data_IF_453046007079
#
_entry.id   IF_453046007079
#
_cell.length_a   1.000
_cell.length_b   1.000
_cell.length_c   1.000
_cell.angle_alpha   90.00
_cell.angle_beta   90.00
_cell.angle_gamma   90.00
#
_symmetry.space_group_name_H-M   'P 1'
#
loop_
_entity.id
_entity.type
_entity.pdbx_description
1 polymer ?
#
# COMPACT_ATOMS: atom_id res chain seq x y z
N UNK A 1 29.88 -7.21 11.71
CA UNK A 1 28.32 -7.43 11.96
C UNK A 1 27.54 -6.63 13.39
N UNK A 2 26.73 -6.10 12.92
CA UNK A 2 26.32 -5.17 14.16
C UNK A 2 25.34 -5.73 14.70
N UNK A 3 25.76 -6.60 15.92
CA UNK A 3 24.57 -7.38 16.67
C UNK A 3 23.85 -6.49 17.49
N UNK A 4 22.22 -6.28 16.91
CA UNK A 4 21.65 -5.83 17.29
C UNK A 4 21.09 -6.04 18.54
N UNK A 5 20.74 -6.21 19.30
CA UNK A 5 20.05 -6.37 20.67
C UNK A 5 18.49 -7.27 20.87
N UNK A 6 18.50 -7.88 21.15
CA UNK A 6 17.03 -9.20 20.76
C UNK A 6 16.67 -7.78 21.41
N UNK A 7 14.72 -7.40 20.56
CA UNK A 7 13.97 -6.37 21.27
C UNK A 7 12.89 -7.73 21.06
N UNK A 8 12.36 -8.03 22.47
CA UNK A 8 11.42 -8.97 22.43
C UNK A 8 9.75 -8.02 22.04
N UNK A 9 9.90 -7.02 21.98
CA UNK A 9 8.82 -6.21 21.57
C UNK A 9 8.71 -6.33 19.87
N UNK A 10 9.86 -6.32 19.55
CA UNK A 10 9.86 -6.58 18.00
C UNK A 10 9.96 -7.16 17.31
N UNK A 11 10.29 -8.81 17.81
CA UNK A 11 10.20 -10.11 17.53
C UNK A 11 8.87 -10.42 16.65
N UNK A 12 7.73 -10.20 17.22
CA UNK A 12 6.66 -10.62 16.33
C UNK A 12 6.69 -9.85 15.00
N UNK A 13 6.73 -8.94 15.07
CA UNK A 13 6.99 -8.10 13.33
C UNK A 13 8.33 -8.32 12.58
N UNK A 14 9.68 -8.77 13.18
CA UNK A 14 10.93 -9.59 12.39
C UNK A 14 10.11 -10.65 12.20
N UNK A 15 9.41 -11.62 12.48
CA UNK A 15 8.67 -12.91 11.89
C UNK A 15 7.95 -12.71 10.87
N UNK A 16 7.05 -11.53 11.06
CA UNK A 16 6.03 -11.68 10.10
C UNK A 16 6.70 -10.75 8.73
N UNK A 17 7.53 -10.32 8.90
CA UNK A 17 8.45 -9.47 8.07
C UNK A 17 9.31 -10.52 6.48
N UNK A 18 9.47 -11.86 7.74
CA UNK A 18 10.45 -13.03 7.45
C UNK A 18 9.25 -13.96 6.16
N UNK A 19 8.05 -13.88 6.99
CA UNK A 19 6.37 -14.63 6.05
C UNK A 19 6.36 -13.75 5.04
N UNK A 20 6.43 -12.24 5.22
CA UNK A 20 5.89 -11.40 3.93
C UNK A 20 7.21 -11.44 2.86
N UNK A 21 8.26 -11.65 3.17
CA UNK A 21 9.25 -11.91 2.29
C UNK A 21 9.24 -12.82 1.26
N UNK A 22 9.06 -14.17 1.94
CA UNK A 22 8.81 -15.32 1.64
C UNK A 22 7.22 -15.31 0.72
N UNK A 23 6.37 -14.54 0.87
CA UNK A 23 5.57 -14.08 -0.14
C UNK A 23 5.73 -13.17 -1.26
N UNK A 24 6.73 -12.55 -0.87
CA UNK A 24 6.79 -11.40 -2.06
C UNK A 24 7.78 -12.69 -2.84
N UNK A 25 8.17 -13.88 -3.00
CA UNK A 25 8.62 -14.51 -3.62
C UNK A 25 7.89 -15.79 -4.04
N UNK A 26 6.85 -15.86 -4.14
CA UNK A 26 5.63 -16.44 -4.41
C UNK A 26 5.33 -17.32 -3.58
N UNK A 27 6.39 -17.86 -2.55
CA UNK A 27 5.49 -18.75 -1.22
C UNK A 27 4.23 -18.63 -0.47
N UNK A 28 3.08 -18.34 -1.48
CA UNK A 28 2.06 -17.81 -0.79
C UNK A 28 1.54 -18.76 0.58
N UNK A 29 1.89 -19.57 0.67
CA UNK A 29 1.49 -21.02 2.35
C UNK A 29 2.42 -20.88 2.96
N UNK A 30 3.52 -19.90 3.19
CA UNK A 30 4.78 -19.82 3.74
C UNK A 30 4.71 -19.56 5.32
N UNK A 31 4.65 -20.53 6.32
CA UNK A 31 4.38 -20.00 7.71
C UNK A 31 5.64 -20.74 8.13
N UNK A 32 5.62 -19.82 9.94
CA UNK A 32 6.72 -20.40 11.18
C UNK A 32 5.70 -21.48 11.71
N UNK A 33 6.56 -22.39 11.59
CA UNK A 33 5.97 -23.77 11.98
C UNK A 33 6.14 -23.57 13.84
N UNK A 34 7.74 -23.71 14.13
CA UNK A 34 7.77 -23.50 15.39
C UNK A 34 9.10 -22.12 15.71
N UNK A 35 9.04 -21.61 16.67
CA UNK A 35 9.84 -20.86 17.09
C UNK A 35 10.22 -21.01 18.30
N UNK A 36 11.63 -21.12 18.63
CA UNK A 36 11.98 -21.37 20.03
C UNK A 36 13.35 -20.27 20.30
N UNK A 37 13.38 -19.44 21.91
CA UNK A 37 14.35 -18.72 22.08
C UNK A 37 14.77 -19.23 23.24
N UNK A 38 16.10 -19.47 23.26
CA UNK A 38 16.59 -19.82 24.47
C UNK A 38 18.49 -19.08 24.79
N UNK A 39 19.10 -19.45 25.73
CA UNK A 39 20.06 -18.64 26.02
C UNK A 39 21.10 -19.82 25.70
N UNK A 40 22.12 -19.10 25.00
CA UNK A 40 23.22 -20.07 24.23
C UNK A 40 24.74 -19.93 25.82
N UNK A 41 24.43 -18.53 26.16
CA UNK A 41 25.34 -18.01 27.49
C UNK A 41 24.28 -17.39 27.98
N UNK A 42 24.84 -17.18 29.49
CA UNK A 42 24.45 -15.28 30.18
C UNK A 42 23.82 -14.14 29.34
N UNK A 43 24.78 -13.65 28.09
CA UNK A 43 25.05 -12.78 27.43
C UNK A 43 24.40 -12.92 26.11
N UNK A 44 24.22 -14.06 25.76
CA UNK A 44 23.70 -14.67 24.08
C UNK A 44 22.08 -15.40 23.88
N UNK A 45 21.52 -14.93 23.98
CA UNK A 45 20.16 -15.79 22.89
C UNK A 45 20.28 -16.50 21.37
N UNK A 46 20.29 -17.25 21.52
CA UNK A 46 19.99 -18.72 19.96
C UNK A 46 18.12 -18.58 19.68
N UNK A 47 17.85 -18.30 18.01
CA UNK A 47 16.83 -18.19 18.24
C UNK A 47 16.72 -19.55 16.77
N UNK A 48 15.98 -19.85 17.42
CA UNK A 48 15.41 -21.10 15.97
C UNK A 48 14.19 -21.02 15.44
N UNK A 49 14.32 -20.91 14.05
CA UNK A 49 13.15 -21.13 13.40
C UNK A 49 12.55 -22.22 12.89
N UNK A 50 11.71 -22.64 12.70
CA UNK A 50 11.49 -23.91 11.55
C UNK A 50 10.55 -23.05 10.70
N UNK A 51 10.54 -22.94 9.52
CA UNK A 51 9.53 -22.09 8.64
C UNK A 51 9.02 -23.51 7.81
N UNK A 52 8.02 -23.73 6.96
CA UNK A 52 7.45 -24.87 5.85
C UNK A 52 7.19 -23.37 5.02
N UNK A 53 7.64 -23.31 3.81
CA UNK A 53 8.33 -22.79 2.92
C UNK A 53 6.26 -23.03 1.74
N UNK A 54 5.97 -24.32 1.58
CA UNK A 54 4.97 -24.58 0.77
C UNK A 54 5.49 -24.52 -0.59
N UNK A 55 4.63 -24.38 -1.26
CA UNK A 55 4.91 -24.23 -2.83
C UNK A 55 4.85 -23.12 -3.61
N UNK A 56 6.13 -23.19 -4.53
CA UNK A 56 5.80 -21.82 -5.08
C UNK A 56 4.79 -21.12 -6.51
N UNK A 57 3.97 -20.20 -5.71
CA UNK A 57 2.95 -19.97 -7.00
C UNK A 57 3.13 -19.02 -7.70
N UNK A 58 2.68 -19.06 -8.69
CA UNK A 58 2.94 -18.27 -10.34
C UNK A 58 1.37 -17.46 -10.32
N UNK A 59 1.44 -16.42 -10.94
CA UNK A 59 0.36 -15.71 -12.02
C UNK A 59 -0.06 -16.46 -13.39
N UNK A 60 -1.47 -16.97 -13.47
CA UNK A 60 -1.78 -17.43 -14.86
C UNK A 60 -2.51 -16.42 -15.24
N UNK A 61 -3.79 -16.29 -15.22
CA UNK A 61 -4.43 -15.04 -15.24
C UNK A 61 -5.14 -14.22 -14.56
N UNK A 62 -4.91 -12.89 -14.80
CA UNK A 62 -5.49 -11.79 -14.21
C UNK A 62 -6.47 -11.16 -15.10
N UNK A 63 -7.21 -11.05 -14.52
CA UNK A 63 -8.58 -10.13 -15.19
C UNK A 63 -9.52 -9.41 -14.10
N UNK A 64 -9.87 -8.16 -14.55
CA UNK A 64 -10.76 -7.01 -14.19
C UNK A 64 -11.89 -7.23 -14.38
N UNK A 65 -12.71 -6.63 -13.65
CA UNK A 65 -14.54 -6.53 -13.26
C UNK A 65 -14.62 -5.70 -12.82
N UNK A 66 -16.32 -4.66 -13.22
CA UNK A 66 -15.90 -3.66 -13.00
C UNK A 66 -15.16 -2.02 -13.43
N UNK A 67 -14.67 -2.34 -13.76
CA UNK A 67 -13.69 -1.30 -14.61
C UNK A 67 -14.79 -0.41 -15.58
N UNK A 68 -14.90 0.41 -15.58
CA UNK A 68 -15.70 1.51 -16.85
C UNK A 68 -14.98 2.44 -17.26
N UNK A 69 -14.11 2.96 -16.52
CA UNK A 69 -13.72 4.13 -16.88
C UNK A 69 -12.08 3.88 -17.42
N UNK A 70 -10.98 2.93 -16.75
CA UNK A 70 -9.94 2.55 -17.36
C UNK A 70 -10.13 1.13 -18.30
N UNK A 71 -9.62 0.95 -19.06
CA UNK A 71 -9.24 -0.49 -20.15
C UNK A 71 -8.68 -1.46 -19.04
N UNK A 72 -8.82 -2.46 -19.36
CA UNK A 72 -8.00 -3.59 -18.84
C UNK A 72 -6.71 -3.67 -19.14
N UNK A 73 -6.07 -2.84 -20.51
CA UNK A 73 -4.88 -2.77 -20.88
C UNK A 73 -4.05 -1.88 -20.06
N UNK A 74 -4.29 -0.63 -19.47
CA UNK A 74 -4.60 0.09 -19.00
C UNK A 74 -4.03 -0.09 -17.45
N UNK A 75 -4.83 -0.83 -17.01
CA UNK A 75 -4.65 -1.14 -15.39
C UNK A 75 -4.00 -2.29 -15.47
N UNK A 76 -3.74 -3.27 -16.47
CA UNK A 76 -2.39 -3.80 -16.17
C UNK A 76 -0.98 -3.72 -16.56
N UNK A 77 -0.79 -2.47 -17.21
CA UNK A 77 0.14 -1.49 -17.50
C UNK A 77 0.68 -0.65 -15.79
N UNK A 78 -0.23 -0.61 -15.14
CA UNK A 78 0.16 0.09 -13.87
C UNK A 78 0.29 -0.77 -13.09
N UNK A 79 -0.75 -2.10 -13.17
CA UNK A 79 -0.32 -3.56 -12.07
C UNK A 79 1.37 -3.83 -12.06
N UNK A 80 1.44 -4.10 -13.49
CA UNK A 80 2.64 -4.39 -14.06
C UNK A 80 3.29 -6.10 -13.46
N UNK A 81 2.14 -6.69 -13.54
CA UNK A 81 2.46 -8.67 -13.33
C UNK A 81 2.00 -9.22 -14.37
N UNK A 82 2.73 -9.99 -15.07
CA UNK A 82 2.53 -10.61 -16.19
C UNK A 82 1.61 -12.20 -15.33
N UNK A 83 1.76 -12.63 -16.91
CA UNK A 83 1.49 -14.49 -16.59
C UNK A 83 3.04 -14.80 -16.15
N UNK A 84 3.02 -16.13 -15.66
CA UNK A 84 4.36 -16.64 -14.90
C UNK A 84 5.13 -15.80 -14.39
N UNK A 85 4.78 -14.35 -13.66
CA UNK A 85 5.70 -13.72 -12.54
C UNK A 85 5.02 -14.62 -11.19
N UNK A 86 6.38 -14.58 -10.22
CA UNK A 86 6.16 -14.91 -8.66
C UNK A 86 4.50 -14.56 -7.99
N UNK A 87 4.13 -15.24 -7.52
CA UNK A 87 2.50 -15.10 -7.22
C UNK A 87 2.95 -13.76 -5.66
N UNK A 88 3.37 -12.99 -5.95
CA UNK A 88 3.67 -12.32 -4.85
C UNK A 88 2.72 -11.07 -4.86
N UNK A 89 1.66 -11.45 -3.58
CA UNK A 89 0.91 -10.83 -2.73
C UNK A 89 0.84 -9.55 -2.49
N UNK A 90 2.26 -9.56 -1.57
CA UNK A 90 2.75 -8.04 -0.81
C UNK A 90 2.63 -6.97 -2.31
N UNK A 91 3.68 -6.95 -3.44
CA UNK A 91 3.49 -6.10 -4.48
C UNK A 91 2.63 -6.21 -5.19
N UNK A 92 1.76 -7.14 -5.28
CA UNK A 92 0.01 -7.30 -5.94
C UNK A 92 -0.65 -5.97 -5.08
N UNK A 93 -0.85 -5.96 -3.69
CA UNK A 93 -1.70 -5.42 -2.47
C UNK A 93 -0.81 -3.39 -3.03
N UNK A 94 0.54 -3.69 -3.00
CA UNK A 94 0.83 -2.36 -3.03
C UNK A 94 0.73 -1.30 -4.62
N UNK A 95 0.76 -2.46 -5.92
CA UNK A 95 0.36 -1.64 -6.87
C UNK A 95 -1.28 -1.40 -7.16
N UNK A 96 -1.91 -2.09 -6.13
CA UNK A 96 -3.56 -1.88 -6.46
C UNK A 96 -4.11 -0.73 -5.35
N UNK A 97 -3.28 -0.96 -4.33
CA UNK A 97 -4.04 0.44 -3.05
C UNK A 97 -3.53 1.70 -2.42
N UNK A 98 -1.67 1.14 -3.23
CA UNK A 98 -0.58 2.32 -2.87
C UNK A 98 0.30 1.22 -1.36
N UNK A 99 1.61 2.19 -1.07
CA UNK A 99 1.90 1.80 -0.18
C UNK A 99 3.41 1.37 -0.95
N UNK A 100 3.95 1.50 -2.22
CA UNK A 100 4.93 1.90 -2.58
C UNK A 100 5.77 2.99 -2.36
N UNK A 101 7.01 3.39 -3.00
CA UNK A 101 7.53 4.31 -2.76
C UNK A 101 6.66 5.65 -3.26
N UNK A 102 7.22 6.49 -2.75
CA UNK A 102 6.59 8.04 -2.57
C UNK A 102 7.25 8.39 -4.49
N UNK A 103 5.97 8.35 -5.26
CA UNK A 103 5.51 8.97 -6.38
C UNK A 103 5.44 7.65 -7.09
N UNK A 104 5.54 6.49 -7.10
CA UNK A 104 4.75 5.32 -7.46
C UNK A 104 3.40 5.43 -7.79
N UNK A 105 2.87 5.32 -9.15
CA UNK A 105 1.72 5.41 -9.42
C UNK A 105 0.81 3.51 -8.94
N UNK A 106 -0.21 3.94 -8.41
CA UNK A 106 -1.01 2.65 -8.48
C UNK A 106 -2.24 2.57 -8.78
N UNK A 107 -3.38 1.72 -8.71
CA UNK A 107 -4.30 1.64 -9.46
C UNK A 107 -5.20 2.50 -8.58
N UNK A 108 -5.29 2.40 -7.54
CA UNK A 108 -6.10 3.37 -6.58
C UNK A 108 -5.85 4.80 -6.96
N UNK A 109 -4.41 5.32 -6.60
CA UNK A 109 -4.53 6.62 -7.28
C UNK A 109 -4.91 7.29 -8.23
N UNK A 110 -4.37 6.36 -9.55
CA UNK A 110 -5.27 7.22 -10.81
C UNK A 110 -7.00 6.95 -10.88
N UNK A 111 -7.53 6.09 -10.21
CA UNK A 111 -9.15 7.12 -10.13
C UNK A 111 -9.19 7.69 -9.40
N UNK A 112 -8.44 7.77 -7.57
CA UNK A 112 -8.91 9.11 -7.10
C UNK A 112 -8.23 10.86 -7.67
N UNK A 113 -6.96 10.53 -8.34
CA UNK A 113 -6.63 11.44 -8.92
C UNK A 113 -7.74 11.93 -9.92
N UNK A 114 -8.87 11.11 -10.45
CA UNK A 114 -9.99 11.32 -11.06
C UNK A 114 -11.26 12.05 -10.46
N UNK A 115 -11.08 11.86 -9.12
CA UNK A 115 -12.20 12.38 -8.26
C UNK A 115 -13.05 10.98 -7.97
N UNK A 116 -12.42 10.17 -8.36
CA UNK A 116 -13.36 8.66 -7.29
C UNK A 116 -12.53 8.13 -5.88
N UNK A 117 -12.97 9.44 -5.27
CA UNK A 117 -12.44 8.91 -3.93
C UNK A 117 -13.04 7.67 -3.03
N UNK A 118 -14.04 7.24 -3.66
CA UNK A 118 -14.72 5.93 -3.01
C UNK A 118 -14.38 4.73 -3.60
N UNK A 119 -13.15 4.68 -4.56
CA UNK A 119 -12.80 3.85 -5.28
C UNK A 119 -12.18 2.87 -4.44
N UNK A 120 -12.80 1.07 -4.68
CA UNK A 120 -11.99 0.20 -4.32
C UNK A 120 -11.43 -0.81 -5.18
N UNK A 121 -10.89 -1.56 -4.43
CA UNK A 121 -10.44 -2.51 -5.96
C UNK A 121 -9.82 -4.18 -4.85
N UNK A 122 -10.69 -4.87 -4.80
CA UNK A 122 -10.66 -6.59 -4.26
C UNK A 122 -9.94 -7.31 -5.07
N UNK A 123 -8.81 -8.04 -4.99
CA UNK A 123 -8.42 -9.03 -5.93
C UNK A 123 -8.63 -10.52 -4.95
N UNK A 124 -9.62 -11.08 -6.25
CA UNK A 124 -9.87 -12.33 -5.71
C UNK A 124 -9.20 -13.64 -6.26
N UNK A 125 -8.94 -14.60 -5.70
CA UNK A 125 -7.97 -15.65 -6.16
C UNK A 125 -9.73 -16.80 -7.11
N UNK A 126 -9.37 -16.66 -8.26
CA UNK A 126 -10.05 -17.62 -8.43
C UNK A 126 -10.32 -19.53 -8.90
N UNK A 127 -9.19 -19.56 -9.27
CA UNK A 127 -8.58 -20.71 -9.43
C UNK A 127 -7.33 -21.15 -9.47
N UNK A 128 -6.95 -22.37 -8.48
CA UNK A 128 -4.93 -22.56 -8.13
C UNK A 128 -5.37 -23.90 -8.77
N UNK A 129 -4.47 -23.88 -10.08
CA UNK A 129 -3.93 -24.85 -10.78
C UNK A 129 -2.63 -25.24 -10.92
N UNK A 130 -2.45 -26.49 -10.05
CA UNK A 130 -0.92 -27.22 -9.73
C UNK A 130 -0.54 -26.13 -8.95
N UNK A 131 0.47 -25.19 -9.77
CA UNK A 131 1.27 -24.34 -8.59
C UNK A 131 0.63 -23.00 -9.49
N UNK A 132 -0.03 -22.70 -10.02
CA UNK A 132 -0.43 -21.57 -11.01
C UNK A 132 -1.75 -20.81 -10.17
N UNK A 133 -1.84 -19.67 -9.99
CA UNK A 133 -2.80 -18.85 -9.66
C UNK A 133 -3.94 -17.94 -10.75
N UNK A 134 -5.31 -17.69 -11.10
CA UNK A 134 -6.07 -17.43 -11.57
C UNK A 134 -6.89 -16.28 -10.81
N UNK A 135 -6.34 -14.79 -11.00
CA UNK A 135 -6.62 -13.81 -9.82
C UNK A 135 -7.68 -12.67 -11.01
N UNK A 136 -8.94 -12.70 -9.91
CA UNK A 136 -9.81 -11.14 -10.58
C UNK A 136 -9.59 -10.22 -9.82
N UNK A 137 -9.65 -9.02 -10.90
CA UNK A 137 -9.44 -7.71 -9.51
C UNK A 137 -11.08 -7.09 -9.66
N UNK A 138 -11.56 -7.53 -8.75
CA UNK A 138 -12.80 -6.36 -8.62
C UNK A 138 -13.06 -5.20 -8.39
N UNK A 139 -13.68 -4.55 -9.21
CA UNK A 139 -13.43 -2.54 -8.77
C UNK A 139 -15.06 -2.32 -8.34
N UNK A 140 -14.99 -1.55 -7.34
CA UNK A 140 -16.15 -0.67 -7.28
C UNK A 140 -15.68 0.64 -7.24
N UNK A 141 -16.20 1.82 -8.63
CA UNK A 141 -15.64 2.73 -9.18
C UNK A 141 -16.38 3.85 -7.68
N UNK A 142 -17.26 3.46 -7.78
CA UNK A 142 -18.00 4.37 -6.99
C UNK A 142 -18.22 6.03 -7.52
N UNK A 143 -19.18 6.97 -7.52
CA UNK A 143 -18.90 8.37 -7.95
C UNK A 143 -17.81 9.06 -7.83
N UNK A 144 -17.70 10.09 -9.02
CA UNK A 144 -17.12 11.82 -8.81
C UNK A 144 -17.32 12.28 -7.71
N UNK A 145 -16.16 12.24 -7.07
CA UNK A 145 -16.27 13.96 -6.51
C UNK A 145 -15.91 15.13 -6.90
N UNK A 146 -16.84 16.20 -7.01
CA UNK A 146 -16.11 17.49 -6.87
C UNK A 146 -16.02 18.43 -5.38
N UNK A 147 -14.81 18.93 -5.27
CA UNK A 147 -14.61 20.15 -4.34
C UNK A 147 -15.79 20.72 -3.77
N UNK A 148 -16.29 20.81 -3.11
CA UNK A 148 -17.27 21.97 -2.50
C UNK A 148 -16.75 23.37 -2.13
N UNK A 149 -16.24 22.89 -1.21
CA UNK A 149 -15.71 24.16 0.02
C UNK A 149 -14.07 23.19 0.47
N UNK A 150 -13.04 24.59 0.66
CA UNK A 150 -11.78 23.65 1.63
C UNK A 150 -12.06 25.06 2.94
N UNK A 151 -11.98 23.97 3.64
CA UNK A 151 -12.10 25.09 4.95
C UNK A 151 -11.09 24.44 5.90
N UNK A 152 -9.65 25.56 6.28
CA UNK A 152 -8.51 25.55 7.14
C UNK A 152 -8.73 25.90 8.33
N UNK A 153 -8.66 25.20 9.68
CA UNK A 153 -8.60 25.31 10.63
C UNK A 153 -7.38 24.79 11.30
N UNK A 154 -6.94 25.66 12.25
CA UNK A 154 -6.03 25.82 13.36
C UNK A 154 -5.13 26.57 13.16
N UNK A 155 -4.86 27.06 12.00
CA UNK A 155 -3.95 28.42 11.59
C UNK A 155 -4.20 29.39 12.79
N UNK A 156 -4.75 29.60 14.11
CA UNK A 156 -4.70 30.65 15.02
C UNK A 156 -3.12 31.33 14.60
N UNK A 157 -2.03 30.88 14.53
CA UNK A 157 -0.61 31.91 14.77
C UNK A 157 -0.43 32.32 12.82
N UNK A 158 -1.13 31.54 11.76
CA UNK A 158 -0.93 31.89 10.32
C UNK A 158 -1.81 32.70 9.81
N UNK A 159 -2.04 33.82 8.79
CA UNK A 159 -2.93 34.40 8.09
C UNK A 159 -3.55 33.17 7.23
N UNK A 160 -4.45 33.08 6.85
CA UNK A 160 -5.13 31.95 6.44
C UNK A 160 -5.22 32.04 4.66
N UNK A 161 -4.36 33.51 4.42
CA UNK A 161 -3.92 33.69 3.22
C UNK A 161 -2.73 32.88 2.55
N UNK A 162 -1.96 32.85 3.81
CA UNK A 162 -0.49 31.76 3.74
C UNK A 162 -0.63 30.74 3.28
N UNK A 163 -1.12 29.59 4.22
CA UNK A 163 -1.69 28.24 4.02
C UNK A 163 -2.81 28.27 2.96
N UNK A 164 -3.55 28.98 2.32
CA UNK A 164 -4.55 28.92 1.39
C UNK A 164 -3.51 28.82 -0.01
N UNK A 165 -2.18 30.04 0.26
CA UNK A 165 -1.26 29.66 -1.35
C UNK A 165 -1.16 28.58 -1.70
N UNK A 166 -1.00 27.65 -0.10
CA UNK A 166 -0.19 26.46 -0.75
C UNK A 166 -1.18 25.17 -0.97
N UNK A 167 -2.33 25.56 -1.04
CA UNK A 167 -3.56 24.94 -0.91
C UNK A 167 -3.69 24.27 -3.01
N UNK A 168 -3.05 23.39 -3.08
CA UNK A 168 -3.12 23.46 -4.96
C UNK A 168 -4.80 22.83 -5.44
N UNK A 169 -5.42 22.01 -4.41
CA UNK A 169 -6.71 21.48 -4.86
C UNK A 169 -7.76 23.17 -4.91
N UNK A 170 -9.04 23.29 -5.85
CA UNK A 170 -9.90 24.20 -5.62
C UNK A 170 -11.26 23.99 -5.66
N UNK A 171 -12.11 24.83 -5.15
CA UNK A 171 -13.47 24.29 -4.75
C UNK A 171 -14.18 24.22 -6.60
N UNK A 172 -14.69 23.46 -7.07
CA UNK A 172 -15.02 23.01 -8.01
C UNK A 172 -14.76 22.68 -9.07
N UNK A 173 -13.43 21.70 -8.74
CA UNK A 173 -13.06 21.14 -9.43
C UNK A 173 -12.91 19.49 -9.13
N UNK A 174 -12.89 18.52 -9.67
CA UNK A 174 -12.63 16.99 -9.16
C UNK A 174 -11.69 16.94 -8.21
N UNK A 175 -11.82 16.15 -6.86
CA UNK A 175 -10.90 15.70 -6.22
C UNK A 175 -9.54 14.92 -6.56
N UNK A 176 -8.16 15.47 -6.67
CA UNK A 176 -7.28 14.65 -6.98
C UNK A 176 -6.21 14.38 -5.73
N UNK A 177 -5.83 13.27 -5.44
CA UNK A 177 -5.08 12.36 -4.52
C UNK A 177 -3.87 13.40 -4.29
N UNK A 178 -3.20 13.59 -5.70
CA UNK A 178 -1.66 13.75 -5.85
C UNK A 178 -1.95 15.54 -5.50
N UNK A 179 -2.88 16.15 -6.24
CA UNK A 179 -2.96 17.66 -5.00
C UNK A 179 -3.08 17.54 -4.01
N UNK A 180 -3.99 16.99 -3.37
CA UNK A 180 -3.97 17.13 -2.39
C UNK A 180 -2.91 16.86 -1.17
N UNK A 181 -2.01 15.89 -1.69
CA UNK A 181 -0.91 15.59 -0.76
C UNK A 181 0.06 16.21 -0.86
N UNK A 182 -0.01 16.68 -2.58
CA UNK A 182 1.22 18.23 -2.59
C UNK A 182 0.84 19.43 -1.77
N UNK A 183 -0.55 19.60 -1.71
CA UNK A 183 -1.08 20.69 -0.53
C UNK A 183 -0.65 20.38 0.79
N UNK A 184 -0.43 19.34 1.47
CA UNK A 184 -0.30 18.85 2.75
C UNK A 184 1.32 19.20 2.83
N UNK A 185 2.01 18.78 1.86
CA UNK A 185 3.69 18.49 1.77
C UNK A 185 3.80 20.38 1.81
N UNK A 186 3.24 21.11 1.16
CA UNK A 186 3.70 22.54 0.87
C UNK A 186 3.25 23.10 2.53
N UNK A 187 2.06 22.69 2.76
CA UNK A 187 1.64 23.21 4.12
C UNK A 187 2.90 23.02 4.84
N UNK A 188 2.98 21.96 5.48
CA UNK A 188 4.41 21.62 6.40
C UNK A 188 5.77 21.71 5.71
N UNK A 189 6.08 22.17 4.88
CA UNK A 189 7.20 23.03 4.55
C UNK A 189 7.34 24.45 4.73
N UNK A 190 6.33 24.96 5.33
CA UNK A 190 6.01 26.58 5.94
C UNK A 190 7.11 26.28 7.44
N UNK A 191 6.74 25.61 7.82
CA UNK A 191 7.59 24.82 9.41
C UNK A 191 7.13 25.60 10.41
N UNK A 192 5.63 26.04 10.20
CA UNK A 192 4.56 26.67 11.37
C UNK A 192 3.49 25.78 11.49
N UNK A 193 3.63 23.96 10.98
CA UNK A 193 2.61 23.32 11.55
C UNK A 193 3.26 22.31 11.43
N UNK A 194 2.24 21.39 12.55
CA UNK A 194 3.21 20.09 13.10
C UNK A 194 2.49 18.95 11.87
N UNK A 195 3.41 18.39 11.26
CA UNK A 195 3.34 17.55 10.02
C UNK A 195 2.32 16.57 10.32
N UNK A 196 2.46 16.05 11.88
CA UNK A 196 1.15 14.73 12.33
C UNK A 196 -0.13 15.28 12.45
N UNK A 197 -0.34 16.83 12.93
CA UNK A 197 -1.65 17.37 12.90
C UNK A 197 -2.40 17.75 11.28
N UNK A 198 -1.51 17.60 10.39
CA UNK A 198 -2.22 18.51 9.05
C UNK A 198 -2.77 16.90 8.29
N UNK A 199 -2.15 15.74 8.81
CA UNK A 199 -2.40 14.25 7.98
C UNK A 199 -3.64 13.76 8.04
N UNK A 200 -4.70 14.27 9.23
CA UNK A 200 -6.06 13.78 9.80
C UNK A 200 -7.38 14.99 9.19
N UNK A 201 -7.97 14.16 8.19
CA UNK A 201 -9.26 14.84 7.64
C UNK A 201 -9.99 14.62 8.86
#
# INVERSE_FOLDING_TARGET
FNSKKFNEKEYPNDKNSLVSKLNEAGYRDARIVKDSIYYVTQDRLGIDLKIDQGKKYYFRNISWTGNSVYSTDQLNEILNIRKGDPYDVVTMQKRLLGGGKQGDQDVSKIYRDNGYLFFNVTPVELNIEGDSVDVEMRISEGKQATLNNIVINGNSLTNERVVRRQVATRPGYLFSQTDFERSIREIASLGQFDPEAITDP
#
